data_IF_472375747610
#
_entry.id   IF_472375747610
#
_cell.length_a   1.000
_cell.length_b   1.000
_cell.length_c   1.000
_cell.angle_alpha   90.00
_cell.angle_beta   90.00
_cell.angle_gamma   90.00
#
_symmetry.space_group_name_H-M   'P 1'
#
loop_
_entity.id
_entity.type
_entity.pdbx_description
1 polymer ?
#
# COMPACT_ATOMS: atom_id res chain seq x y z
N UNK A 1 23.38 -20.65 -37.80
CA UNK A 1 22.78 -19.39 -37.66
C UNK A 1 21.43 -19.21 -38.05
N UNK A 2 20.46 -19.40 -36.86
CA UNK A 2 18.77 -18.83 -37.11
C UNK A 2 19.08 -17.24 -37.02
N UNK A 3 19.00 -16.77 -37.90
CA UNK A 3 18.58 -15.25 -37.93
C UNK A 3 17.00 -14.98 -37.53
N UNK A 4 16.74 -14.88 -35.74
CA UNK A 4 15.91 -14.52 -35.37
C UNK A 4 15.46 -13.52 -35.58
N UNK A 5 14.78 -12.64 -36.65
CA UNK A 5 14.06 -11.80 -36.73
C UNK A 5 12.76 -11.51 -35.60
N UNK A 6 13.21 -9.99 -35.09
CA UNK A 6 12.57 -10.07 -34.27
C UNK A 6 10.89 -9.31 -34.46
N UNK A 7 9.95 -9.59 -34.19
CA UNK A 7 8.56 -9.33 -33.98
C UNK A 7 8.37 -7.50 -34.94
N UNK A 8 7.22 -7.62 -35.55
CA UNK A 8 6.80 -6.26 -36.42
C UNK A 8 5.99 -5.62 -34.99
N UNK A 9 6.20 -4.10 -35.05
CA UNK A 9 5.79 -3.37 -33.83
C UNK A 9 4.33 -3.79 -33.66
N UNK A 10 3.84 -4.29 -32.26
CA UNK A 10 1.93 -4.90 -31.79
C UNK A 10 1.63 -3.50 -31.92
N UNK A 11 0.60 -3.20 -33.05
CA UNK A 11 -0.25 -1.87 -32.63
C UNK A 11 -1.34 -2.46 -32.97
N UNK A 12 -2.44 -2.35 -32.13
CA UNK A 12 -3.71 -2.56 -32.26
C UNK A 12 -4.33 -1.95 -33.40
N UNK A 13 -4.59 -2.81 -34.41
CA UNK A 13 -5.27 -2.67 -35.59
C UNK A 13 -7.04 -1.93 -35.21
N UNK A 14 -7.62 -2.58 -34.57
CA UNK A 14 -8.89 -2.36 -34.21
C UNK A 14 -9.02 -0.75 -34.43
N UNK A 15 -8.15 -0.29 -33.80
CA UNK A 15 -8.10 1.23 -33.55
C UNK A 15 -7.43 1.93 -34.86
N UNK A 16 -8.16 3.49 -35.30
CA UNK A 16 -7.76 3.85 -36.72
C UNK A 16 -6.51 4.43 -35.97
N UNK A 17 -5.09 3.92 -36.46
CA UNK A 17 -3.64 4.46 -36.08
C UNK A 17 -3.27 5.09 -37.37
N UNK A 18 -2.34 6.41 -36.93
CA UNK A 18 -1.53 6.90 -37.78
C UNK A 18 -0.58 6.71 -38.54
N UNK A 19 0.25 7.03 -39.23
CA UNK A 19 1.74 6.85 -39.60
C UNK A 19 2.52 6.86 -38.27
N UNK A 20 2.47 8.05 -37.24
CA UNK A 20 3.68 8.53 -36.33
C UNK A 20 2.56 7.89 -35.14
N UNK A 21 1.84 7.05 -35.06
CA UNK A 21 1.35 6.39 -33.76
C UNK A 21 2.75 5.79 -33.02
N UNK A 22 2.88 6.02 -31.84
CA UNK A 22 3.65 6.13 -30.76
C UNK A 22 2.75 4.89 -30.01
N UNK A 23 3.82 3.93 -29.73
CA UNK A 23 3.65 2.87 -28.72
C UNK A 23 4.32 2.89 -27.42
N UNK A 24 3.65 3.04 -26.38
CA UNK A 24 4.27 3.19 -25.23
C UNK A 24 3.88 2.01 -24.12
N UNK A 25 5.21 1.22 -23.72
CA UNK A 25 4.56 -0.50 -23.32
C UNK A 25 4.61 -0.21 -21.66
N UNK A 26 3.99 -0.26 -20.69
CA UNK A 26 4.26 -0.40 -19.79
C UNK A 26 4.27 -2.03 -18.73
N UNK A 27 5.23 -1.91 -18.73
CA UNK A 27 5.55 -2.87 -17.45
C UNK A 27 4.95 -3.13 -16.00
N UNK A 28 4.22 -3.85 -15.21
CA UNK A 28 3.35 -3.68 -14.19
C UNK A 28 3.66 -4.68 -13.36
N UNK A 29 3.71 -4.67 -11.98
CA UNK A 29 3.70 -5.12 -10.93
C UNK A 29 2.51 -6.02 -10.55
N UNK A 30 1.22 -5.27 -11.06
CA UNK A 30 0.15 -5.99 -10.97
C UNK A 30 -0.28 -6.99 -11.85
N UNK A 31 -1.24 -8.44 -11.75
CA UNK A 31 -1.68 -8.98 -12.69
C UNK A 31 -2.53 -8.09 -13.57
N UNK A 32 -4.03 -7.51 -12.72
CA UNK A 32 -5.17 -6.90 -12.98
C UNK A 32 -5.71 -5.65 -13.26
N UNK A 33 -4.98 -4.70 -12.43
CA UNK A 33 -6.02 -3.59 -12.16
C UNK A 33 -5.11 -2.81 -12.58
N UNK A 34 -3.93 -2.88 -13.16
CA UNK A 34 -3.19 -1.62 -14.33
C UNK A 34 -3.57 -1.84 -15.51
N UNK A 35 -3.69 -3.03 -15.69
CA UNK A 35 -3.96 -3.76 -17.52
C UNK A 35 -5.49 -2.76 -17.35
N UNK A 36 -6.31 -3.29 -16.79
CA UNK A 36 -7.88 -2.66 -16.61
C UNK A 36 -7.90 -1.14 -17.00
N UNK A 37 -6.74 -0.43 -15.94
CA UNK A 37 -6.93 0.79 -15.51
C UNK A 37 -6.23 1.44 -17.22
N UNK A 38 -5.40 1.16 -17.46
CA UNK A 38 -4.90 2.02 -18.89
C UNK A 38 -5.84 1.04 -20.04
N UNK A 39 -6.61 0.14 -19.92
CA UNK A 39 -7.13 -0.21 -21.29
C UNK A 39 -8.43 0.62 -21.83
N UNK A 40 -8.87 1.33 -20.77
CA UNK A 40 -9.70 2.76 -21.07
C UNK A 40 -9.14 3.60 -21.69
N UNK A 41 -7.57 4.22 -22.04
CA UNK A 41 -7.25 4.73 -22.52
C UNK A 41 -7.36 4.67 -24.19
N UNK A 42 -7.88 5.09 -24.71
CA UNK A 42 -7.98 4.94 -26.52
C UNK A 42 -7.17 6.34 -27.32
N UNK A 43 -6.83 6.00 -27.84
CA UNK A 43 -5.81 7.09 -28.79
C UNK A 43 -5.59 6.89 -29.86
N UNK A 44 -5.74 7.58 -30.74
CA UNK A 44 -5.27 7.27 -32.35
C UNK A 44 -3.70 7.47 -32.67
N UNK A 45 -3.11 8.57 -31.65
CA UNK A 45 -1.50 8.76 -31.93
C UNK A 45 -0.51 8.46 -30.92
N UNK A 46 -1.28 7.50 -29.81
CA UNK A 46 -0.64 7.11 -28.90
C UNK A 46 -1.69 5.26 -28.52
N UNK A 47 -0.58 4.41 -28.39
CA UNK A 47 -0.86 3.17 -27.73
C UNK A 47 -0.36 2.79 -26.76
N UNK A 48 -1.73 2.22 -25.92
CA UNK A 48 -0.44 1.63 -24.76
C UNK A 48 -1.07 0.26 -24.93
N UNK A 49 0.35 -0.21 -23.86
CA UNK A 49 0.29 -2.10 -23.99
C UNK A 49 0.94 -2.07 -22.87
N UNK A 50 0.25 -2.67 -21.99
CA UNK A 50 0.62 -3.24 -20.42
C UNK A 50 1.12 -4.86 -20.84
N UNK A 51 1.80 -4.88 -19.97
CA UNK A 51 2.61 -6.59 -19.62
C UNK A 51 2.19 -6.68 -17.96
N UNK A 52 1.33 -6.87 -17.16
CA UNK A 52 0.97 -7.67 -16.15
C UNK A 52 1.56 -8.63 -15.76
N UNK A 53 1.84 -8.48 -14.55
CA UNK A 53 2.87 -9.94 -14.02
C UNK A 53 1.97 -11.62 -14.11
N UNK A 54 2.97 -11.91 -14.49
CA UNK A 54 1.96 -13.34 -15.25
C UNK A 54 1.67 -14.55 -13.88
N UNK A 55 0.93 -15.70 -14.58
CA UNK A 55 0.59 -16.67 -13.46
C UNK A 55 1.62 -17.36 -12.67
N UNK A 56 3.20 -16.79 -12.79
CA UNK A 56 4.29 -17.02 -11.88
C UNK A 56 4.12 -16.26 -10.83
N UNK A 57 3.67 -14.93 -10.50
CA UNK A 57 3.66 -14.25 -9.42
C UNK A 57 4.64 -13.83 -8.98
N UNK A 58 5.90 -13.46 -10.43
CA UNK A 58 6.59 -12.88 -10.48
C UNK A 58 6.55 -11.11 -10.51
N UNK A 59 6.26 -10.69 -9.52
CA UNK A 59 6.30 -9.55 -9.35
C UNK A 59 7.24 -8.52 -9.10
N UNK A 60 8.61 -8.90 -8.43
CA UNK A 60 9.34 -8.41 -7.61
C UNK A 60 9.83 -7.02 -9.05
N UNK A 61 10.04 -6.18 -8.75
CA UNK A 61 11.28 -4.84 -9.35
C UNK A 61 11.74 -5.55 -10.80
N UNK A 62 12.75 -6.52 -10.30
CA UNK A 62 13.75 -7.07 -11.26
C UNK A 62 13.26 -7.85 -12.36
N UNK A 63 11.98 -8.65 -12.08
CA UNK A 63 10.89 -9.33 -13.01
C UNK A 63 10.30 -8.15 -13.85
N UNK A 64 9.99 -7.14 -13.53
CA UNK A 64 8.90 -6.33 -14.08
C UNK A 64 9.87 -5.59 -14.98
N UNK A 65 11.13 -5.45 -14.20
CA UNK A 65 12.17 -5.15 -15.62
C UNK A 65 12.94 -5.81 -16.56
N UNK A 66 12.94 -7.36 -16.40
CA UNK A 66 13.29 -8.44 -16.96
C UNK A 66 12.16 -8.29 -18.49
N UNK A 67 11.17 -8.13 -18.16
CA UNK A 67 9.28 -8.24 -18.99
C UNK A 67 9.59 -7.55 -19.84
N UNK A 68 10.60 -6.10 -19.77
CA UNK A 68 9.99 -5.07 -20.47
C UNK A 68 11.58 -5.09 -21.33
N UNK A 69 12.20 -5.46 -21.09
CA UNK A 69 13.79 -5.59 -21.90
C UNK A 69 13.49 -7.08 -22.77
N UNK A 70 12.81 -8.35 -22.43
CA UNK A 70 12.45 -9.17 -23.15
C UNK A 70 11.48 -8.76 -24.21
N UNK A 71 10.56 -8.10 -23.96
CA UNK A 71 9.41 -7.25 -25.08
C UNK A 71 10.43 -6.38 -25.83
N UNK A 72 11.46 -5.35 -25.51
CA UNK A 72 12.00 -4.55 -26.45
C UNK A 72 13.25 -5.96 -27.36
N UNK A 73 13.69 -6.63 -26.95
CA UNK A 73 14.42 -7.64 -27.62
C UNK A 73 13.71 -8.60 -29.03
N UNK A 74 12.38 -8.71 -27.94
CA UNK A 74 10.93 -9.13 -29.29
C UNK A 74 10.52 -8.51 -30.02
N UNK A 75 10.56 -7.53 -30.30
CA UNK A 75 9.73 -6.56 -31.11
C UNK A 75 10.37 -5.19 -32.07
N UNK A 76 10.56 -4.75 -33.37
CA UNK A 76 10.80 -3.68 -33.39
C UNK A 76 10.16 -2.58 -33.27
N UNK A 77 10.62 -2.01 -32.17
CA UNK A 77 10.33 -0.81 -31.85
C UNK A 77 10.65 0.65 -32.59
N UNK A 78 10.05 1.71 -32.55
CA UNK A 78 10.05 2.93 -33.20
C UNK A 78 10.70 3.57 -32.40
N UNK A 79 11.50 4.34 -33.04
CA UNK A 79 12.55 5.79 -32.14
C UNK A 79 11.74 6.27 -31.18
N UNK A 80 10.19 6.55 -31.30
CA UNK A 80 9.48 7.48 -30.45
C UNK A 80 8.34 6.39 -29.58
N UNK A 81 8.66 5.28 -29.70
CA UNK A 81 8.19 4.05 -28.76
C UNK A 81 8.82 4.47 -27.34
N UNK A 82 8.28 4.16 -26.30
CA UNK A 82 8.60 4.13 -24.74
C UNK A 82 8.09 3.13 -24.03
N UNK A 83 9.19 2.66 -23.12
CA UNK A 83 9.30 1.37 -22.45
C UNK A 83 9.59 2.17 -20.59
N UNK A 84 8.30 1.84 -19.79
CA UNK A 84 7.86 2.57 -18.78
C UNK A 84 7.17 1.14 -17.76
N UNK A 85 8.43 1.73 -16.45
CA UNK A 85 8.06 0.75 -15.37
C UNK A 85 6.84 1.36 -14.51
N UNK A 86 5.56 0.54 -14.32
CA UNK A 86 4.91 0.98 -13.09
C UNK A 86 5.58 -0.12 -12.07
N UNK A 87 5.89 -0.32 -10.89
CA UNK A 87 6.46 -0.14 -9.42
C UNK A 87 5.82 -0.17 -8.02
N UNK A 88 5.01 -0.55 -7.53
CA UNK A 88 4.79 -0.31 -6.16
C UNK A 88 6.04 0.35 -5.51
N UNK A 89 5.72 1.52 -4.70
CA UNK A 89 6.36 2.23 -4.09
C UNK A 89 6.46 1.71 -2.38
N UNK A 90 6.95 0.33 -1.91
CA UNK A 90 6.70 -0.04 -0.34
C UNK A 90 7.62 1.42 0.24
N UNK A 91 6.81 1.98 1.48
CA UNK A 91 7.13 2.53 2.31
C UNK A 91 7.39 2.22 3.93
N UNK A 92 8.85 1.39 3.76
CA UNK A 92 8.87 0.30 5.35
C UNK A 92 8.73 0.83 6.67
N UNK A 93 8.14 1.86 6.95
CA UNK A 93 8.03 2.36 7.83
C UNK A 93 6.39 1.93 8.40
N UNK A 94 6.66 0.61 8.73
CA UNK A 94 5.23 0.09 9.06
C UNK A 94 4.46 0.45 10.47
N UNK A 95 5.80 0.50 11.85
CA UNK A 95 5.44 0.58 13.18
C UNK A 95 5.16 2.30 13.10
N UNK A 96 6.00 3.07 12.51
CA UNK A 96 5.91 4.59 12.77
C UNK A 96 4.98 4.73 12.38
N UNK A 97 4.54 4.33 11.21
CA UNK A 97 2.72 4.42 10.56
C UNK A 97 1.50 4.32 11.35
N UNK A 98 1.41 2.88 12.16
CA UNK A 98 0.78 2.53 13.09
C UNK A 98 1.05 3.65 14.33
N UNK A 99 2.47 4.04 14.59
CA UNK A 99 2.49 5.29 16.04
C UNK A 99 1.76 6.17 15.64
N UNK A 100 2.17 6.54 14.27
CA UNK A 100 0.98 7.93 13.71
C UNK A 100 -0.62 7.35 14.36
N UNK A 101 -1.10 6.36 13.79
CA UNK A 101 -2.77 6.01 13.38
C UNK A 101 -3.02 6.27 15.08
N UNK A 102 -2.27 5.81 16.03
CA UNK A 102 -2.74 5.52 17.61
C UNK A 102 -2.75 7.26 18.09
N UNK A 103 -1.53 7.71 17.87
CA UNK A 103 -1.60 9.44 18.31
C UNK A 103 -2.82 10.16 17.43
N UNK A 104 -3.09 10.08 16.33
CA UNK A 104 -4.60 10.73 15.79
C UNK A 104 -5.80 10.39 16.91
N UNK A 105 -5.74 8.63 16.77
CA UNK A 105 -6.81 8.54 17.38
C UNK A 105 -6.69 9.21 18.96
N UNK A 106 -5.79 8.88 19.42
CA UNK A 106 -5.84 9.54 20.87
C UNK A 106 -6.44 10.90 20.74
N UNK A 107 -6.15 11.69 19.90
CA UNK A 107 -6.12 13.18 19.79
C UNK A 107 -8.08 13.17 19.77
N UNK A 108 -8.45 12.43 19.33
CA UNK A 108 -10.12 12.74 18.73
C UNK A 108 -10.66 11.62 20.07
N UNK A 109 -10.21 10.92 20.42
CA UNK A 109 -10.64 10.58 22.01
C UNK A 109 -10.42 11.84 23.16
N UNK A 110 -9.58 12.06 23.10
CA UNK A 110 -9.35 12.91 24.08
C UNK A 110 -10.18 14.58 23.80
N UNK A 111 -10.48 14.64 22.62
CA UNK A 111 -11.32 15.49 22.16
C UNK A 111 -12.46 15.26 22.62
N UNK A 112 -12.95 13.88 22.48
CA UNK A 112 -14.80 13.37 22.90
C UNK A 112 -14.99 13.59 24.19
N UNK A 113 -13.32 13.09 24.95
CA UNK A 113 -13.57 13.14 26.90
C UNK A 113 -13.49 15.05 26.94
N UNK A 114 -13.35 15.60 26.31
CA UNK A 114 -13.57 17.14 27.12
C UNK A 114 -14.50 17.60 26.56
N UNK A 115 -15.42 17.41 25.55
CA UNK A 115 -17.27 17.57 25.30
C UNK A 115 -17.59 16.73 26.12
N UNK A 116 -17.53 15.84 26.40
CA UNK A 116 -18.14 14.66 27.63
C UNK A 116 -18.21 15.50 28.69
N UNK A 117 -17.17 15.85 29.43
CA UNK A 117 -16.80 16.97 30.73
C UNK A 117 -16.95 18.21 30.53
N UNK A 118 -17.81 18.95 29.58
CA UNK A 118 -18.49 19.85 29.43
C UNK A 118 -19.59 19.75 29.58
N UNK A 119 -20.45 18.73 28.57
CA UNK A 119 -21.90 18.21 28.69
C UNK A 119 -22.10 17.87 30.25
N UNK A 120 -20.96 17.36 31.05
CA UNK A 120 -21.42 17.16 32.47
C UNK A 120 -21.81 17.96 33.51
N UNK A 121 -20.73 18.91 32.99
CA UNK A 121 -20.52 20.81 33.91
C UNK A 121 -21.94 21.32 33.58
N UNK A 122 -23.11 21.08 32.52
CA UNK A 122 -23.44 22.23 31.69
C UNK A 122 -24.86 21.81 32.74
N UNK A 123 -25.43 23.33 32.81
CA UNK A 123 -26.81 23.38 33.60
C UNK A 123 -27.54 23.34 32.92
N UNK A 124 -27.73 23.21 31.42
CA UNK A 124 -29.05 22.54 31.22
C UNK A 124 -29.05 21.21 30.43
N UNK A 125 -28.13 20.53 30.96
CA UNK A 125 -28.01 18.97 30.83
C UNK A 125 -29.23 18.50 31.60
N UNK A 126 -29.46 17.50 31.55
CA UNK A 126 -30.93 16.48 32.09
C UNK A 126 -29.96 16.01 32.95
N UNK A 127 -30.84 15.24 34.14
CA UNK A 127 -30.05 14.14 35.16
C UNK A 127 -29.39 12.91 34.59
N UNK A 128 -29.98 12.27 33.38
CA UNK A 128 -29.85 11.36 32.57
C UNK A 128 -28.54 11.54 31.72
N UNK A 129 -28.12 12.63 30.80
CA UNK A 129 -27.54 12.90 30.10
C UNK A 129 -25.97 13.06 30.80
N UNK A 130 -26.18 13.98 32.06
CA UNK A 130 -25.05 13.83 33.02
C UNK A 130 -24.87 12.53 33.62
N UNK A 131 -24.96 11.53 33.72
CA UNK A 131 -24.89 10.41 34.37
C UNK A 131 -24.52 9.29 33.51
N UNK A 132 -24.98 9.32 31.79
CA UNK A 132 -23.94 8.84 30.49
C UNK A 132 -22.62 9.32 30.64
N UNK A 133 -22.93 10.76 30.28
CA UNK A 133 -21.44 11.34 30.27
C UNK A 133 -20.71 11.16 31.49
N UNK A 134 -20.77 10.95 32.71
CA UNK A 134 -19.66 10.38 33.57
C UNK A 134 -19.31 8.90 32.97
N UNK A 135 -20.62 8.47 33.03
CA UNK A 135 -19.85 6.31 32.33
C UNK A 135 -18.97 6.59 31.38
N UNK A 136 -19.22 7.48 30.19
CA UNK A 136 -18.48 7.41 28.90
C UNK A 136 -16.93 8.26 29.69
N UNK A 137 -17.18 9.19 29.90
CA UNK A 137 -15.45 9.84 30.63
C UNK A 137 -14.84 8.68 31.21
N UNK A 138 -15.42 8.04 32.46
CA UNK A 138 -14.77 6.97 33.09
C UNK A 138 -13.93 5.84 31.95
N UNK A 139 -14.87 5.94 30.66
CA UNK A 139 -14.49 4.95 29.98
C UNK A 139 -13.12 4.86 29.19
N UNK A 140 -13.32 6.13 28.40
CA UNK A 140 -12.85 7.28 27.88
C UNK A 140 -11.34 6.97 28.55
N UNK A 141 -10.98 7.41 29.76
CA UNK A 141 -10.14 7.45 30.46
C UNK A 141 -9.03 6.63 30.72
N UNK A 142 -10.06 5.27 31.01
CA UNK A 142 -9.41 3.77 30.85
C UNK A 142 -8.81 3.76 29.60
N UNK A 143 -9.62 3.40 28.56
CA UNK A 143 -8.73 3.39 27.19
C UNK A 143 -7.66 4.24 26.39
N UNK A 144 -7.63 5.47 27.06
CA UNK A 144 -6.38 6.85 27.05
C UNK A 144 -5.57 5.87 27.42
N UNK A 145 -5.39 5.22 28.92
CA UNK A 145 -4.13 5.13 29.99
C UNK A 145 -3.83 3.94 29.06
N UNK A 146 -4.74 2.86 28.30
CA UNK A 146 -4.42 1.83 27.47
C UNK A 146 -3.32 2.29 26.70
N UNK A 147 -4.18 3.20 26.35
CA UNK A 147 -3.40 3.74 24.52
C UNK A 147 -1.88 4.34 24.96
N UNK A 148 -1.78 5.23 26.17
CA UNK A 148 -0.94 5.91 26.54
C UNK A 148 0.62 5.02 27.16
N UNK A 149 0.02 3.62 27.60
CA UNK A 149 0.67 2.66 28.23
C UNK A 149 0.90 1.93 26.82
N UNK A 150 0.37 1.82 25.95
CA UNK A 150 1.01 0.30 24.90
C UNK A 150 1.74 1.18 23.69
N UNK A 151 1.60 2.78 23.55
CA UNK A 151 2.24 3.50 23.02
C UNK A 151 3.52 3.56 23.80
N UNK A 152 4.10 4.10 24.92
CA UNK A 152 5.46 4.72 25.99
C UNK A 152 6.21 2.83 25.87
N UNK A 153 5.42 1.76 26.24
CA UNK A 153 5.79 0.60 26.45
C UNK A 153 6.15 -0.10 25.12
N UNK A 154 5.39 -0.50 24.11
CA UNK A 154 5.60 -0.68 22.76
C UNK A 154 5.66 -0.23 21.53
N UNK A 155 4.73 0.26 21.33
CA UNK A 155 5.29 1.12 20.16
C UNK A 155 6.09 2.15 19.77
N UNK A 156 6.46 2.78 20.19
CA UNK A 156 7.33 3.60 20.44
C UNK A 156 8.97 3.24 20.56
N UNK A 157 9.29 2.44 21.50
CA UNK A 157 10.74 1.71 21.46
C UNK A 157 10.55 0.91 19.97
N UNK A 158 9.65 0.63 19.37
CA UNK A 158 9.92 -0.46 18.05
C UNK A 158 10.16 0.25 17.12
N UNK A 159 8.97 1.76 16.72
CA UNK A 159 9.28 2.91 15.90
C UNK A 159 10.53 3.41 15.80
N UNK A 160 11.05 3.33 16.80
CA UNK A 160 12.44 4.18 17.03
C UNK A 160 13.14 3.25 16.47
N UNK A 161 13.18 1.65 16.87
CA UNK A 161 13.99 0.85 16.60
C UNK A 161 14.08 0.79 14.82
N UNK A 162 13.25 1.09 14.09
CA UNK A 162 13.07 0.77 12.47
C UNK A 162 13.78 -0.41 12.35
N UNK A 163 12.84 -1.85 12.26
CA UNK A 163 13.46 -2.55 12.09
C UNK A 163 12.80 -3.00 11.17
N UNK A 164 14.36 -3.22 10.02
CA UNK A 164 14.16 -3.50 8.58
C UNK A 164 13.52 -5.28 8.69
N UNK A 165 12.66 -5.53 7.67
CA UNK A 165 12.35 -6.84 7.30
C UNK A 165 12.34 -7.53 6.08
N UNK A 166 12.96 -8.66 6.12
CA UNK A 166 13.27 -8.75 4.51
C UNK A 166 12.01 -9.92 4.09
N UNK A 167 10.60 -9.50 3.25
CA UNK A 167 9.64 -10.32 2.65
C UNK A 167 9.83 -11.56 2.79
N UNK A 168 10.95 -11.84 2.22
CA UNK A 168 11.49 -12.92 1.56
C UNK A 168 11.57 -14.51 2.50
N UNK A 169 12.36 -13.78 3.80
CA UNK A 169 12.02 -14.34 4.91
C UNK A 169 10.97 -15.03 5.76
N UNK A 170 9.71 -14.13 5.07
CA UNK A 170 8.49 -14.88 5.44
C UNK A 170 7.59 -14.70 7.07
N UNK A 171 6.27 -14.74 6.79
CA UNK A 171 5.76 -14.64 8.37
C UNK A 171 6.57 -15.37 9.44
N UNK A 172 7.13 -16.77 9.24
CA UNK A 172 7.73 -17.40 10.90
C UNK A 172 8.92 -16.52 11.09
N UNK A 173 9.77 -15.96 10.27
CA UNK A 173 11.01 -15.61 10.94
C UNK A 173 10.66 -13.79 10.80
N UNK A 174 9.77 -13.01 10.21
CA UNK A 174 9.82 -11.60 10.56
C UNK A 174 8.74 -11.36 11.77
N UNK A 175 7.85 -11.92 11.71
CA UNK A 175 6.70 -12.09 12.94
C UNK A 175 6.96 -12.05 14.43
N UNK A 176 8.07 -12.86 15.10
CA UNK A 176 8.48 -12.63 16.55
C UNK A 176 9.09 -11.10 16.62
N UNK A 177 9.60 -10.79 15.53
CA UNK A 177 10.60 -9.06 15.30
C UNK A 177 9.69 -8.15 16.38
N UNK A 178 8.36 -8.31 15.78
CA UNK A 178 7.43 -7.30 16.07
C UNK A 178 7.44 -7.33 17.77
N UNK A 179 7.21 -8.70 18.68
CA UNK A 179 7.02 -8.98 19.99
C UNK A 179 5.80 -8.28 20.15
N UNK A 180 5.85 -8.13 21.29
CA UNK A 180 4.37 -7.77 22.56
C UNK A 180 3.38 -6.56 21.44
N UNK A 181 4.23 -5.85 20.26
CA UNK A 181 3.42 -5.48 19.55
C UNK A 181 1.93 -6.22 18.22
N UNK A 182 2.67 -7.66 18.28
CA UNK A 182 1.43 -8.58 17.52
C UNK A 182 1.23 -9.52 18.93
N UNK A 183 -0.24 -10.04 17.97
CA UNK A 183 -1.04 -11.09 18.88
C UNK A 183 0.41 -12.09 19.22
N UNK A 184 0.34 -13.13 20.03
CA UNK A 184 0.45 -14.39 20.32
C UNK A 184 -0.01 -15.62 19.52
N UNK A 185 0.88 -15.86 18.54
CA UNK A 185 0.42 -17.08 17.45
C UNK A 185 0.91 -18.65 18.05
N UNK A 186 0.09 -19.56 18.43
CA UNK A 186 0.78 -20.72 18.41
C UNK A 186 1.67 -21.37 17.79
N UNK A 187 2.99 -21.72 17.49
CA UNK A 187 3.78 -21.98 16.31
C UNK A 187 4.71 -21.48 15.97
N UNK A 188 3.78 -19.86 15.88
CA UNK A 188 5.32 -18.70 15.31
C UNK A 188 5.85 -18.02 16.55
N UNK A 189 5.86 -18.30 17.83
CA UNK A 189 6.45 -17.62 18.76
C UNK A 189 6.82 -18.91 19.66
N UNK A 190 8.29 -18.73 20.05
CA UNK A 190 8.54 -19.10 20.67
C UNK A 190 8.45 -20.04 22.02
#
# INVERSE_FOLDING_TARGET
MALTSRKARPLDRSVKHLRDTRLIIIAAEGALTEKLYFEMFRSTRVQLRVLPTGDDGQSAPEHVLARLIEFREEFQLAVDDALWLMIDVDRPETVGTVLGYLREYRVKLTARLEHLKTVEASVDASRGEKTLALKDIEKLKKVLDELDTYERDVLYPLATQRIEIDLDDGVKHNYPLFGAALKKIPGLSP
#
